data_IF_474993408306
#
_entry.id   IF_474993408306
#
_cell.length_a   1.000
_cell.length_b   1.000
_cell.length_c   1.000
_cell.angle_alpha   90.00
_cell.angle_beta   90.00
_cell.angle_gamma   90.00
#
_symmetry.space_group_name_H-M   'P 1'
#
loop_
_entity.id
_entity.type
_entity.pdbx_description
1 polymer ?
#
# COMPACT_ATOMS: atom_id res chain seq x y z
N UNK A 1 -3.75 -6.78 -5.19
CA UNK A 1 -4.25 -6.68 -4.16
C UNK A 1 -5.20 -6.93 -4.75
N UNK A 2 -6.83 -6.36 -4.05
CA UNK A 2 -8.06 -6.29 -4.33
C UNK A 2 -8.32 -5.04 -4.63
N UNK A 3 -9.08 -4.60 -5.82
CA UNK A 3 -9.38 -3.63 -6.23
C UNK A 3 -11.18 -3.73 -5.87
N UNK A 4 -11.32 -2.57 -5.87
CA UNK A 4 -12.99 -2.21 -6.10
C UNK A 4 -13.58 -1.44 -7.58
N UNK A 5 -14.02 -2.17 -7.89
CA UNK A 5 -14.65 -1.75 -9.10
C UNK A 5 -15.92 -2.22 -9.21
N UNK A 6 -16.34 -1.92 -11.14
CA UNK A 6 -18.23 -2.25 -11.36
C UNK A 6 -18.01 -3.47 -12.40
N UNK A 7 -16.44 -3.97 -12.79
CA UNK A 7 -16.28 -5.36 -13.67
C UNK A 7 -16.49 -6.45 -13.06
N UNK A 8 -17.13 -7.55 -13.86
CA UNK A 8 -17.25 -8.66 -13.13
C UNK A 8 -16.30 -9.60 -13.15
N UNK A 9 -15.30 -9.02 -13.14
CA UNK A 9 -13.63 -9.75 -12.61
C UNK A 9 -13.43 -9.18 -10.95
N UNK A 10 -14.13 -7.85 -10.63
CA UNK A 10 -14.23 -7.24 -9.28
C UNK A 10 -14.51 -7.89 -8.24
N UNK A 11 -13.56 -8.51 -7.01
CA UNK A 11 -14.29 -9.21 -6.47
C UNK A 11 -15.12 -8.65 -4.98
N UNK A 12 -14.87 -6.66 -5.27
CA UNK A 12 -14.99 -6.11 -4.27
C UNK A 12 -15.96 -4.85 -4.88
N UNK A 13 -17.00 -4.40 -4.93
CA UNK A 13 -17.41 -3.59 -5.87
C UNK A 13 -17.68 -1.86 -5.35
N UNK A 14 -17.39 -1.64 -4.00
CA UNK A 14 -17.74 -0.23 -3.68
C UNK A 14 -16.44 -0.41 -2.25
N UNK A 15 -15.68 0.20 -2.05
CA UNK A 15 -15.13 0.44 -0.74
C UNK A 15 -15.66 1.49 0.59
N UNK A 16 -15.79 1.68 1.32
CA UNK A 16 -16.50 2.29 2.65
C UNK A 16 -15.55 2.38 3.28
N UNK A 17 -14.68 3.76 3.31
CA UNK A 17 -13.66 4.22 4.57
C UNK A 17 -14.05 4.82 5.54
N UNK A 18 -14.04 4.23 6.45
CA UNK A 18 -14.05 5.13 7.54
C UNK A 18 -12.73 5.58 8.16
N UNK A 19 -12.65 6.67 8.26
CA UNK A 19 -11.02 7.80 8.05
C UNK A 19 -11.00 7.92 9.71
N UNK A 20 -11.64 7.79 10.72
CA UNK A 20 -11.44 7.81 11.74
C UNK A 20 -11.82 9.38 11.82
N UNK A 21 -10.70 9.74 12.92
CA UNK A 21 -10.40 11.15 13.66
C UNK A 21 -9.78 11.87 12.71
N UNK A 22 -8.84 13.30 12.69
CA UNK A 22 -7.90 13.44 11.95
C UNK A 22 -6.82 13.21 12.60
N UNK A 23 -6.72 12.74 13.48
CA UNK A 23 -5.56 12.12 14.43
C UNK A 23 -4.70 10.55 13.41
N UNK A 24 -5.72 10.21 12.41
CA UNK A 24 -5.42 8.78 11.94
C UNK A 24 -4.72 8.87 10.82
N UNK A 25 -4.95 10.06 9.97
CA UNK A 25 -3.59 10.27 8.67
C UNK A 25 -2.07 10.41 9.49
N UNK A 26 -2.28 11.46 10.84
CA UNK A 26 -1.00 11.90 11.54
C UNK A 26 -0.46 10.60 12.28
N UNK A 27 -1.16 9.62 12.87
CA UNK A 27 -0.66 8.19 13.21
C UNK A 27 -0.31 7.19 12.13
N UNK A 28 -1.04 7.29 10.63
CA UNK A 28 -0.29 6.43 9.96
C UNK A 28 -0.50 7.04 8.45
N UNK A 29 0.36 8.34 8.03
CA UNK A 29 1.02 8.97 6.59
C UNK A 29 0.39 8.20 6.10
N UNK A 30 0.03 8.44 4.79
CA UNK A 30 -0.45 7.94 3.11
C UNK A 30 -1.53 6.63 3.55
N UNK A 31 -2.10 6.63 4.66
CA UNK A 31 -3.49 5.66 4.72
C UNK A 31 -4.51 5.61 3.79
N UNK A 32 -5.01 7.66 3.77
CA UNK A 32 -5.77 7.96 3.01
C UNK A 32 -5.49 7.87 1.27
N UNK A 33 -4.32 7.85 1.29
CA UNK A 33 -3.62 7.90 -0.22
C UNK A 33 -3.72 6.15 -0.61
N UNK A 34 -3.22 5.40 0.64
CA UNK A 34 -3.38 3.55 0.08
C UNK A 34 -4.78 3.30 0.12
N UNK A 35 -5.84 4.12 0.75
CA UNK A 35 -7.24 3.65 0.59
C UNK A 35 -8.09 4.19 -0.56
N UNK A 36 -7.73 5.39 -1.04
CA UNK A 36 -8.26 5.73 -2.27
C UNK A 36 -7.77 5.00 -3.29
N UNK A 37 -5.95 4.48 -3.53
CA UNK A 37 -5.57 3.57 -4.36
C UNK A 37 -6.19 1.82 -4.66
N UNK A 38 -7.07 1.90 -3.65
CA UNK A 38 -7.66 0.90 -4.00
C UNK A 38 -9.10 0.76 -5.04
N UNK A 39 -9.47 1.72 -5.34
CA UNK A 39 -10.51 2.26 -6.02
C UNK A 39 -10.14 2.18 -7.81
N UNK A 40 -10.81 1.63 -8.71
CA UNK A 40 -10.86 2.03 -10.15
C UNK A 40 -11.45 2.97 -10.38
N UNK A 41 -12.10 3.75 -9.70
CA UNK A 41 -12.90 5.36 -9.81
C UNK A 41 -13.11 5.49 -8.50
N UNK A 42 -13.49 7.24 -8.68
CA UNK A 42 -13.85 7.84 -8.08
C UNK A 42 -15.19 8.69 -8.80
N UNK A 43 -15.94 8.39 -9.72
CA UNK A 43 -16.70 8.62 -10.19
C UNK A 43 -16.20 9.74 -11.35
N UNK A 44 -17.38 10.63 -11.42
CA UNK A 44 -17.42 11.72 -12.38
C UNK A 44 -18.12 12.47 -11.95
N UNK A 45 -18.20 13.73 -11.11
CA UNK A 45 -18.82 14.98 -10.90
C UNK A 45 -19.29 15.92 -11.83
N UNK A 46 -20.39 15.61 -12.10
CA UNK A 46 -20.97 16.56 -13.12
C UNK A 46 -21.87 17.96 -11.95
N UNK A 47 -22.36 19.13 -13.38
CA UNK A 47 -22.76 20.18 -12.55
C UNK A 47 -24.31 19.62 -12.11
N UNK A 48 -24.99 19.18 -12.54
CA UNK A 48 -26.08 17.95 -11.73
C UNK A 48 -25.90 17.17 -10.86
N UNK A 49 -25.14 16.60 -11.04
CA UNK A 49 -24.13 15.42 -9.85
C UNK A 49 -23.44 15.26 -9.48
N UNK A 50 -22.85 16.53 -8.61
CA UNK A 50 -21.60 16.87 -7.74
C UNK A 50 -20.67 15.77 -6.91
N UNK A 51 -21.95 14.24 -6.32
CA UNK A 51 -21.44 13.38 -5.78
C UNK A 51 -22.29 12.40 -6.21
N UNK A 52 -21.14 11.86 -7.18
CA UNK A 52 -21.15 10.40 -7.92
C UNK A 52 -21.20 9.78 -7.26
N UNK A 53 -22.34 8.38 -8.24
CA UNK A 53 -22.98 7.20 -7.30
C UNK A 53 -22.40 6.34 -7.93
N UNK A 54 -20.79 6.47 -9.01
CA UNK A 54 -20.20 5.46 -9.95
C UNK A 54 -18.95 5.73 -9.05
N UNK A 55 -18.60 6.11 -8.12
CA UNK A 55 -17.37 5.84 -7.23
C UNK A 55 -17.46 4.61 -6.55
N UNK A 56 -16.19 3.85 -6.76
CA UNK A 56 -15.59 3.02 -5.93
C UNK A 56 -15.35 3.00 -4.88
N UNK A 57 -15.04 4.33 -4.43
CA UNK A 57 -14.70 4.55 -3.12
C UNK A 57 -15.94 5.55 -1.95
N UNK A 58 -15.94 5.28 -0.94
CA UNK A 58 -16.58 6.52 -0.34
C UNK A 58 -16.34 6.49 1.25
N UNK A 59 -15.72 7.66 1.37
CA UNK A 59 -15.54 7.90 2.85
C UNK A 59 -16.55 8.39 3.47
N UNK A 60 -16.67 7.12 5.06
CA UNK A 60 -17.57 7.61 5.94
C UNK A 60 -17.20 8.70 7.11
N UNK A 61 -17.11 8.88 6.86
CA UNK A 61 -16.81 10.23 7.92
C UNK A 61 -15.76 11.67 7.65
N UNK A 62 -15.93 12.29 8.28
CA UNK A 62 -15.43 13.78 8.35
C UNK A 62 -13.73 13.60 7.49
N UNK A 63 -13.53 13.55 6.00
CA UNK A 63 -12.49 13.59 5.38
C UNK A 63 -12.65 15.22 4.59
N UNK A 64 -11.56 16.32 5.27
CA UNK A 64 -11.39 17.20 4.82
C UNK A 64 -9.77 17.48 3.86
N UNK A 65 -9.69 18.61 3.05
CA UNK A 65 -8.26 18.50 2.40
C UNK A 65 -7.46 19.00 3.63
N UNK A 66 -7.82 20.14 4.73
CA UNK A 66 -7.32 20.29 5.56
C UNK A 66 -6.83 18.72 6.31
N UNK A 67 -7.88 17.83 6.49
CA UNK A 67 -7.06 16.76 6.97
C UNK A 67 -6.21 15.90 6.12
N UNK A 68 -6.09 16.14 4.69
CA UNK A 68 -5.03 15.84 4.00
C UNK A 68 -3.56 16.43 3.84
N UNK A 69 -4.00 17.82 3.84
CA UNK A 69 -2.65 18.65 3.89
C UNK A 69 -2.05 19.03 4.94
N UNK A 70 -2.96 19.15 6.05
CA UNK A 70 -2.09 19.39 7.52
C UNK A 70 -1.26 18.11 8.29
N UNK A 71 -1.19 17.10 7.65
CA UNK A 71 -0.49 15.74 8.21
C UNK A 71 1.17 16.09 8.24
N UNK A 72 1.38 16.44 7.32
CA UNK A 72 2.97 17.24 7.29
C UNK A 72 3.61 17.40 8.50
N UNK A 73 2.71 18.04 9.39
CA UNK A 73 3.48 18.96 10.16
C UNK A 73 2.82 18.73 11.55
N UNK A 74 3.54 18.65 12.40
CA UNK A 74 3.37 18.44 14.36
C UNK A 74 2.11 19.91 14.70
N UNK A 75 1.78 19.62 15.25
CA UNK A 75 1.38 21.34 16.22
C UNK A 75 2.02 22.15 16.56
N UNK A 76 3.61 21.83 16.57
CA UNK A 76 4.68 22.66 17.25
C UNK A 76 5.59 23.38 15.85
N UNK A 77 4.85 22.47 14.66
CA UNK A 77 5.12 23.24 13.27
C UNK A 77 6.25 22.28 12.85
N UNK A 78 6.80 21.25 13.27
CA UNK A 78 7.69 20.56 13.15
C UNK A 78 6.93 19.28 11.74
N UNK A 79 7.92 18.74 10.93
CA UNK A 79 7.54 17.52 10.32
C UNK A 79 7.63 16.12 11.08
N UNK A 80 6.63 15.62 10.62
CA UNK A 80 6.67 14.11 11.51
C UNK A 80 7.25 13.33 11.17
N UNK A 81 7.73 12.55 12.31
CA UNK A 81 8.94 11.97 12.11
C UNK A 81 8.48 10.65 11.12
N UNK A 82 7.15 10.23 11.07
CA UNK A 82 6.43 9.47 10.20
C UNK A 82 6.33 9.97 8.76
N UNK A 83 6.67 11.25 8.10
CA UNK A 83 6.86 11.59 7.11
C UNK A 83 8.12 12.08 6.50
N UNK A 84 9.05 11.88 7.66
CA UNK A 84 10.40 12.26 7.18
C UNK A 84 10.94 10.39 6.45
N UNK A 85 10.66 9.59 7.34
CA UNK A 85 10.77 7.85 7.45
C UNK A 85 10.08 7.74 5.77
N UNK A 86 8.44 8.06 5.96
CA UNK A 86 8.34 7.88 4.59
C UNK A 86 9.19 8.34 3.20
N UNK A 87 9.87 9.68 3.20
CA UNK A 87 10.03 10.40 2.14
C UNK A 87 11.66 9.81 1.70
N UNK A 88 12.25 9.65 3.16
CA UNK A 88 13.44 8.80 2.71
C UNK A 88 13.56 7.08 2.41
N UNK A 89 12.32 6.60 2.69
CA UNK A 89 12.21 5.65 2.05
C UNK A 89 11.69 5.23 0.32
N UNK A 90 10.79 6.97 -0.03
CA UNK A 90 10.63 6.91 -0.91
C UNK A 90 11.63 7.19 -1.69
N UNK A 91 12.68 8.13 -1.37
CA UNK A 91 13.95 8.43 -2.16
C UNK A 91 14.49 7.01 -2.27
N UNK A 92 14.79 6.09 -1.37
CA UNK A 92 15.65 4.76 -1.66
C UNK A 92 14.95 4.10 -2.66
N UNK A 93 13.85 4.15 -2.76
CA UNK A 93 12.77 3.35 -4.34
C UNK A 93 13.29 3.76 -5.11
N UNK A 94 13.59 4.95 -5.55
CA UNK A 94 13.74 5.81 -6.60
C UNK A 94 15.00 5.15 -7.20
N UNK A 95 16.05 5.56 -5.66
CA UNK A 95 17.23 5.08 -6.11
C UNK A 95 17.46 3.53 -6.55
N UNK A 96 17.00 2.98 -6.12
CA UNK A 96 16.35 1.26 -6.34
C UNK A 96 15.98 1.06 -7.88
N UNK A 97 15.11 2.18 -7.76
CA UNK A 97 14.62 1.69 -9.51
C UNK A 97 15.74 2.20 -10.67
N UNK A 98 16.02 3.37 -10.09
CA UNK A 98 17.59 3.64 -11.24
C UNK A 98 18.62 3.18 -11.11
N UNK A 99 19.48 2.10 -10.08
CA UNK A 99 20.07 1.01 -10.12
C UNK A 99 19.31 0.10 -10.73
N UNK A 100 18.07 -0.75 -10.76
CA UNK A 100 17.59 -1.71 -11.46
C UNK A 100 17.73 -1.62 -12.90
N UNK A 101 17.00 -0.03 -13.62
CA UNK A 101 17.25 0.29 -14.89
C UNK A 101 18.04 0.18 -15.67
N UNK A 102 19.61 0.42 -14.80
CA UNK A 102 21.05 0.17 -15.30
C UNK A 102 21.00 -0.90 -15.27
N UNK A 103 20.96 -2.19 -14.13
CA UNK A 103 21.05 -3.34 -14.03
C UNK A 103 20.09 -4.12 -15.27
N UNK A 104 19.12 -3.75 -15.69
CA UNK A 104 17.95 -4.14 -16.76
C UNK A 104 18.74 -4.09 -17.81
N UNK A 105 19.94 -4.95 -18.71
CA UNK A 105 19.75 -5.23 -19.46
C UNK A 105 18.30 -5.61 -20.52
N UNK A 106 18.79 -5.62 -21.59
CA UNK A 106 17.38 -6.20 -22.73
C UNK A 106 17.36 -8.19 -22.29
N UNK A 107 18.67 -8.54 -22.28
CA UNK A 107 19.07 -9.76 -21.71
C UNK A 107 18.59 -10.09 -20.26
N UNK A 108 18.81 -9.27 -19.43
CA UNK A 108 18.33 -9.72 -18.20
C UNK A 108 17.16 -9.93 -18.31
N UNK A 109 16.07 -8.89 -19.13
CA UNK A 109 14.41 -9.15 -18.97
C UNK A 109 14.37 -10.52 -19.76
N UNK A 110 14.71 -10.65 -20.84
CA UNK A 110 14.29 -11.84 -21.68
C UNK A 110 14.53 -13.08 -20.72
N UNK A 111 15.57 -13.26 -19.72
CA UNK A 111 15.66 -14.09 -18.51
C UNK A 111 14.68 -13.83 -17.49
N UNK A 112 14.73 -13.07 -17.15
CA UNK A 112 13.25 -12.54 -15.94
C UNK A 112 11.91 -13.29 -16.84
N UNK A 113 11.55 -13.13 -18.11
CA UNK A 113 10.43 -13.73 -18.42
C UNK A 113 10.94 -14.70 -18.94
N UNK A 114 11.80 -15.60 -19.06
CA UNK A 114 11.54 -16.94 -19.49
C UNK A 114 11.41 -17.77 -18.20
N UNK A 115 11.94 -17.11 -17.26
CA UNK A 115 12.06 -17.55 -15.37
C UNK A 115 10.48 -17.67 -14.69
N UNK A 116 9.80 -16.89 -15.61
CA UNK A 116 8.49 -16.18 -14.99
C UNK A 116 7.32 -17.31 -15.45
N UNK A 117 8.02 -17.54 -16.95
CA UNK A 117 6.82 -18.20 -17.83
C UNK A 117 7.34 -20.09 -17.54
N UNK A 118 8.81 -20.23 -16.95
CA UNK A 118 8.66 -21.74 -16.85
C UNK A 118 8.20 -21.61 -15.41
N UNK A 119 7.92 -20.67 -14.30
CA UNK A 119 7.26 -21.33 -12.91
C UNK A 119 5.93 -21.17 -13.21
N UNK A 120 5.21 -20.04 -14.08
CA UNK A 120 3.62 -20.59 -14.52
C UNK A 120 3.40 -21.81 -14.84
N UNK A 121 4.24 -22.24 -15.61
CA UNK A 121 4.13 -23.85 -16.72
C UNK A 121 4.73 -24.53 -15.92
N UNK A 122 5.53 -24.73 -14.90
CA UNK A 122 5.93 -26.13 -13.77
C UNK A 122 4.93 -25.68 -12.38
N UNK A 123 4.36 -24.84 -12.28
CA UNK A 123 3.25 -24.57 -10.96
C UNK A 123 1.87 -23.65 -11.70
N UNK A 124 0.84 -23.83 -12.28
CA UNK A 124 0.05 -23.40 -12.63
C UNK A 124 -0.91 -22.88 -11.54
N UNK A 125 -0.88 -21.79 -10.89
CA UNK A 125 -1.10 -21.32 -9.55
C UNK A 125 -2.46 -21.25 -9.79
N UNK A 126 -3.41 -21.77 -9.65
CA UNK A 126 -5.11 -21.38 -9.76
C UNK A 126 -5.41 -20.45 -8.53
N UNK A 127 -6.16 -18.91 -8.55
CA UNK A 127 -6.57 -18.56 -7.71
C UNK A 127 -6.18 -18.71 -6.07
N UNK A 128 -7.21 -19.90 -6.26
CA UNK A 128 -7.01 -20.58 -4.60
C UNK A 128 -6.06 -21.27 -4.16
N UNK A 129 -4.76 -21.82 -4.63
CA UNK A 129 -3.80 -21.70 -4.57
C UNK A 129 -2.82 -20.68 -4.08
N UNK A 130 -3.05 -19.39 -5.06
CA UNK A 130 -2.49 -18.63 -4.48
C UNK A 130 -2.80 -18.21 -3.29
N UNK A 131 -4.29 -17.54 -2.82
CA UNK A 131 -4.69 -17.36 -1.70
C UNK A 131 -4.30 -18.33 -0.33
N UNK A 132 -4.17 -19.21 -0.98
CA UNK A 132 -3.53 -20.65 0.86
C UNK A 132 -2.57 -20.19 0.45
N UNK A 133 -0.96 -19.90 -0.75
CA UNK A 133 0.01 -19.51 -0.37
C UNK A 133 0.27 -18.19 0.47
N UNK A 134 -0.44 -17.34 -0.01
CA UNK A 134 -0.56 -15.94 0.45
C UNK A 134 -1.04 -15.92 2.12
N UNK A 135 -2.13 -16.42 2.03
CA UNK A 135 -2.29 -17.14 3.92
C UNK A 135 -1.12 -17.55 4.40
N UNK A 136 -0.91 -18.75 4.09
CA UNK A 136 0.76 -19.46 4.30
C UNK A 136 1.61 -18.19 4.84
N UNK A 137 2.20 -17.24 3.78
CA UNK A 137 2.92 -16.54 4.22
C UNK A 137 2.46 -15.29 5.47
N UNK A 138 1.45 -15.41 5.66
CA UNK A 138 0.80 -14.30 6.56
C UNK A 138 1.36 -15.33 7.97
N UNK A 139 0.64 -16.26 8.06
CA UNK A 139 0.47 -17.72 9.56
C UNK A 139 2.23 -17.88 9.53
N UNK A 140 2.93 -18.73 8.42
CA UNK A 140 3.88 -18.50 8.88
C UNK A 140 5.40 -17.84 8.39
N UNK A 141 5.48 -17.25 9.11
CA UNK A 141 6.94 -16.04 8.76
C UNK A 141 7.77 -16.74 8.16
N UNK A 142 8.41 -16.08 6.85
CA UNK A 142 10.00 -16.49 6.74
C UNK A 142 10.79 -16.49 7.88
N UNK A 143 11.65 -17.56 8.29
CA UNK A 143 12.86 -17.27 9.06
C UNK A 143 13.36 -16.59 9.13
N UNK A 144 14.17 -15.94 8.20
CA UNK A 144 15.15 -15.19 7.45
C UNK A 144 15.12 -13.93 7.90
N UNK A 145 13.21 -13.46 7.81
CA UNK A 145 12.33 -12.12 7.68
C UNK A 145 12.63 -12.30 9.27
N UNK A 146 12.07 -13.12 10.42
CA UNK A 146 11.75 -13.11 11.48
C UNK A 146 13.06 -12.70 12.36
N UNK A 147 14.36 -13.57 11.93
CA UNK A 147 16.02 -13.10 12.76
C UNK A 147 15.83 -11.50 12.32
N UNK A 148 15.72 -11.35 10.74
CA UNK A 148 15.95 -9.62 10.71
C UNK A 148 14.86 -8.91 11.63
N UNK A 149 13.74 -9.48 11.58
CA UNK A 149 12.88 -8.42 12.39
C UNK A 149 13.34 -8.50 14.10
N UNK A 150 14.00 -9.57 14.67
CA UNK A 150 14.19 -9.65 16.55
C UNK A 150 15.88 -8.94 16.37
N UNK A 151 16.63 -8.77 15.17
CA UNK A 151 18.02 -7.98 15.35
C UNK A 151 18.27 -6.42 15.42
N UNK A 152 16.67 -6.17 14.11
CA UNK A 152 17.21 -4.52 13.66
C UNK A 152 16.04 -3.76 14.25
N UNK A 153 14.95 -4.46 14.13
CA UNK A 153 13.21 -4.28 13.79
C UNK A 153 12.46 -4.09 14.91
N UNK A 154 13.01 -4.68 16.39
CA UNK A 154 12.27 -4.92 17.40
C UNK A 154 13.06 -4.07 18.45
N UNK A 155 12.04 -3.00 18.48
CA UNK A 155 12.29 -2.00 20.02
C UNK A 155 12.88 -2.91 20.87
N UNK A 156 14.01 -2.57 21.65
CA UNK A 156 13.89 -3.38 23.26
C UNK A 156 12.77 -3.30 24.12
N UNK A 157 12.24 -4.48 24.13
CA UNK A 157 11.34 -4.80 25.73
C UNK A 157 11.75 -3.49 27.26
N UNK A 158 11.07 -2.76 26.98
CA UNK A 158 11.61 -1.57 28.31
C UNK A 158 11.87 -0.59 27.61
N UNK A 159 11.60 -0.01 26.29
CA UNK A 159 11.68 1.26 26.03
C UNK A 159 10.68 1.99 26.66
N UNK A 160 9.42 1.67 26.73
CA UNK A 160 8.83 2.61 27.65
C UNK A 160 8.21 2.65 29.26
N UNK A 161 9.15 1.60 30.23
CA UNK A 161 9.27 1.77 31.37
C UNK A 161 10.35 1.98 32.05
N UNK A 162 10.03 3.47 32.03
CA UNK A 162 11.14 4.37 32.66
C UNK A 162 10.17 5.64 32.91
#
# INVERSE_FOLDING_TARGET
GYEAGFEETDTVNRLIINPGDHSTEMDNPGMFYVAASRGKTFGKPTAEEPYPKDSAVYWNGPVSTQSIQTVKYKQNGDVCVLVQKRDEWVEYLYDRAEETKRRCSEEWKRQATARVKTAIEEEPLGQHNLDNKIIGMMRQRNEKWSDRRKAEYMVPAGYFNS
#
